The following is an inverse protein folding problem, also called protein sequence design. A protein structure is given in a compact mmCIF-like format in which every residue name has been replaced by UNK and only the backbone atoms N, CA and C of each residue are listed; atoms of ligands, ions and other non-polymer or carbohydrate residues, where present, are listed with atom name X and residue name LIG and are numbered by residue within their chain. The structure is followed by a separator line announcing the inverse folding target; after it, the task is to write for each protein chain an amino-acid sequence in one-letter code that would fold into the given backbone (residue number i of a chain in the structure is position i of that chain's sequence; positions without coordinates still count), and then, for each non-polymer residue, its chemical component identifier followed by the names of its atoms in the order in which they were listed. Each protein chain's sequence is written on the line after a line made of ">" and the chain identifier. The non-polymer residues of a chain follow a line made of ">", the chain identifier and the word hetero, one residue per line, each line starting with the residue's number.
data_IF_792659095528
#
_entry.id   IF_792659095528
#
_cell.length_a   1.000
_cell.length_b   1.000
_cell.length_c   1.000
_cell.angle_alpha   90.00
_cell.angle_beta   90.00
_cell.angle_gamma   90.00
#
_symmetry.space_group_name_H-M   'P 1'
#
loop_
_entity.id
_entity.type
_entity.pdbx_description
1 polymer ?
#
# COMPACT_ATOMS: atom_id res chain seq x y z
N UNK A 1 2.33 30.77 6.44
CA UNK A 1 1.32 30.56 8.23
C UNK A 1 2.30 29.43 8.63
N UNK A 2 3.30 29.62 9.54
CA UNK A 2 3.67 28.22 10.29
C UNK A 2 2.83 27.57 10.86
N UNK A 3 2.91 26.50 10.67
CA UNK A 3 2.59 24.88 10.96
C UNK A 3 2.25 24.90 12.23
N UNK A 4 0.79 24.86 13.05
CA UNK A 4 1.31 24.36 14.38
C UNK A 4 0.52 23.20 14.68
N UNK A 5 1.06 21.95 15.16
CA UNK A 5 0.54 20.70 15.15
C UNK A 5 -0.36 20.77 16.03
N UNK A 6 -1.60 20.26 16.51
CA UNK A 6 -2.16 20.02 17.38
C UNK A 6 -1.68 19.24 18.34
N UNK A 7 -1.90 20.01 19.78
CA UNK A 7 -0.97 19.12 21.09
C UNK A 7 -1.69 17.89 21.08
N UNK A 8 -2.88 17.48 20.95
CA UNK A 8 -3.60 16.26 21.18
C UNK A 8 -3.00 14.88 19.85
N UNK A 9 -2.02 14.87 19.14
CA UNK A 9 -1.42 14.01 18.68
C UNK A 9 -0.11 13.74 19.34
N UNK A 10 -0.25 12.89 19.75
CA UNK A 10 1.11 12.23 20.25
C UNK A 10 2.29 12.05 19.32
N UNK A 11 3.35 12.30 19.36
CA UNK A 11 4.45 11.49 18.51
C UNK A 11 3.81 10.18 18.25
N UNK A 12 3.59 9.79 17.19
CA UNK A 12 3.50 8.21 16.64
C UNK A 12 4.88 7.89 16.28
N UNK A 13 5.84 7.81 17.26
CA UNK A 13 7.01 7.07 16.95
C UNK A 13 6.18 5.64 17.17
N UNK A 14 5.96 5.28 16.18
CA UNK A 14 5.30 3.50 15.96
C UNK A 14 7.27 3.82 15.96
N UNK A 15 7.52 2.95 16.71
CA UNK A 15 8.74 2.15 16.86
C UNK A 15 8.80 0.97 15.83
N UNK A 16 8.29 0.89 14.45
CA UNK A 16 8.68 0.15 13.40
C UNK A 16 9.81 -0.08 13.01
N UNK A 17 10.09 -1.67 13.90
CA UNK A 17 11.22 -2.31 13.80
C UNK A 17 11.35 -2.38 11.89
N UNK A 18 12.42 -1.99 11.59
CA UNK A 18 12.01 -2.88 10.36
C UNK A 18 12.64 -4.42 9.95
N UNK A 19 12.27 -5.06 11.20
CA UNK A 19 12.23 -6.16 10.90
C UNK A 19 11.49 -6.87 9.58
N UNK A 20 12.65 -7.22 8.54
CA UNK A 20 11.30 -7.96 7.52
C UNK A 20 10.14 -8.25 7.57
N UNK A 21 8.46 -7.44 8.04
CA UNK A 21 7.25 -8.16 7.79
C UNK A 21 7.37 -9.30 7.42
N UNK A 22 8.25 -9.82 6.03
CA UNK A 22 8.12 -10.81 5.22
C UNK A 22 9.06 -12.12 6.03
N UNK A 23 9.28 -12.15 6.93
CA UNK A 23 9.65 -13.31 7.37
C UNK A 23 8.96 -13.71 7.77
N UNK A 24 7.73 -13.26 8.83
CA UNK A 24 6.55 -13.45 9.27
C UNK A 24 5.66 -14.19 8.04
N UNK A 25 5.69 -13.78 7.08
CA UNK A 25 4.73 -14.66 6.00
C UNK A 25 5.29 -15.85 5.28
N UNK A 26 4.13 -16.08 5.12
CA UNK A 26 4.62 -17.63 4.22
C UNK A 26 5.71 -17.38 2.88
N UNK A 27 6.75 -17.94 2.90
CA UNK A 27 7.81 -17.98 1.80
C UNK A 27 7.56 -18.67 0.75
N UNK A 28 6.41 -18.29 0.11
CA UNK A 28 5.82 -19.07 -0.96
C UNK A 28 6.02 -18.07 -2.12
N UNK A 29 6.01 -19.10 -3.14
CA UNK A 29 5.65 -18.10 -4.73
C UNK A 29 5.28 -17.40 -4.86
N UNK A 30 3.79 -17.47 -4.46
CA UNK A 30 2.91 -16.91 -4.66
C UNK A 30 3.13 -15.50 -3.42
N UNK A 31 3.84 -15.41 -2.53
CA UNK A 31 3.74 -14.18 -1.45
C UNK A 31 5.09 -13.49 -2.35
N UNK A 32 5.93 -14.05 -2.80
CA UNK A 32 7.25 -13.36 -3.53
C UNK A 32 6.72 -13.05 -5.30
N UNK A 33 5.86 -13.74 -5.33
CA UNK A 33 5.16 -12.72 -6.84
C UNK A 33 4.19 -11.57 -6.26
N UNK A 34 3.42 -11.88 -5.76
CA UNK A 34 2.63 -10.71 -5.08
C UNK A 34 3.27 -9.43 -4.36
N UNK A 35 4.15 -9.67 -3.73
CA UNK A 35 5.36 -8.42 -3.51
C UNK A 35 5.97 -8.05 -4.13
N UNK A 36 6.47 -8.61 -5.66
CA UNK A 36 7.21 -8.38 -6.57
C UNK A 36 5.78 -7.20 -7.48
N UNK A 37 5.10 -7.93 -7.75
CA UNK A 37 3.52 -7.81 -8.32
C UNK A 37 3.16 -6.29 -7.69
N UNK A 38 2.63 -6.10 -6.58
CA UNK A 38 2.33 -5.49 -6.12
C UNK A 38 2.90 -3.79 -6.08
N UNK A 39 4.58 -4.05 -5.66
CA UNK A 39 5.10 -2.70 -6.60
C UNK A 39 5.10 -2.66 -7.35
N UNK A 40 5.35 -3.43 -8.44
CA UNK A 40 5.63 -3.16 -10.09
C UNK A 40 4.20 -2.49 -10.31
N UNK A 41 2.77 -2.81 -9.75
CA UNK A 41 1.59 -2.46 -9.99
C UNK A 41 1.47 -0.67 -9.68
N UNK A 42 2.07 -0.41 -8.26
CA UNK A 42 1.91 0.67 -8.06
C UNK A 42 3.11 1.64 -8.75
N UNK A 43 4.05 1.51 -9.04
CA UNK A 43 4.93 2.11 -9.27
C UNK A 43 4.91 2.97 -10.94
N UNK A 44 4.07 1.45 -12.07
CA UNK A 44 4.01 1.77 -13.09
C UNK A 44 2.52 2.56 -13.34
N UNK A 45 1.90 3.17 -12.24
CA UNK A 45 0.42 3.89 -11.81
C UNK A 45 0.74 5.54 -11.89
N UNK A 46 1.57 5.04 -10.65
CA UNK A 46 2.46 6.13 -9.58
C UNK A 46 3.30 7.04 -10.47
N UNK A 47 3.96 6.69 -11.68
CA UNK A 47 5.24 7.28 -12.75
C UNK A 47 4.63 8.02 -13.47
N UNK A 48 3.18 7.32 -13.70
CA UNK A 48 2.44 7.73 -15.17
C UNK A 48 2.35 9.67 -15.51
N UNK A 49 2.65 10.06 -16.03
CA UNK A 49 2.35 11.52 -16.52
C UNK A 49 3.72 12.37 -16.10
N UNK A 50 4.98 11.49 -15.54
CA UNK A 50 6.28 12.44 -15.15
C UNK A 50 6.04 13.78 -15.29
N UNK A 51 7.56 14.31 -13.91
CA UNK A 51 7.30 15.39 -13.97
C UNK A 51 6.60 16.43 -12.86
N UNK A 52 7.04 17.43 -12.48
CA UNK A 52 6.32 17.90 -11.31
C UNK A 52 6.84 17.36 -9.77
N UNK A 53 6.14 18.31 -8.56
CA UNK A 53 6.18 17.54 -7.46
C UNK A 53 5.55 16.31 -7.30
N UNK A 54 5.95 14.96 -6.66
CA UNK A 54 5.68 14.01 -6.09
C UNK A 54 5.66 14.26 -4.24
N UNK A 55 4.70 13.81 -3.51
CA UNK A 55 4.87 13.84 -1.92
C UNK A 55 4.40 12.13 -2.63
N UNK A 56 5.23 11.43 -1.57
CA UNK A 56 5.32 9.92 -0.73
C UNK A 56 4.78 9.94 0.90
N UNK A 57 3.27 9.92 1.18
CA UNK A 57 3.27 9.68 2.00
C UNK A 57 3.09 8.47 3.37
N UNK A 58 3.64 8.47 4.34
CA UNK A 58 4.51 7.22 5.05
C UNK A 58 5.34 6.58 4.24
N UNK A 59 6.38 7.31 3.52
CA UNK A 59 7.43 6.82 2.63
C UNK A 59 8.56 5.42 3.33
N UNK A 60 8.80 5.46 4.49
CA UNK A 60 9.33 4.63 4.63
C UNK A 60 10.87 4.84 4.66
N UNK A 61 11.42 3.54 4.24
CA UNK A 61 13.06 3.97 3.50
C UNK A 61 13.15 4.49 2.39
N UNK A 62 11.91 5.00 1.83
CA UNK A 62 11.74 5.65 0.29
C UNK A 62 12.50 4.94 -0.81
N UNK A 63 11.89 3.20 -0.67
CA UNK A 63 12.26 2.37 -1.82
C UNK A 63 11.97 3.06 -3.19
N UNK A 64 11.02 3.53 -3.56
CA UNK A 64 10.73 3.61 -4.92
C UNK A 64 10.84 5.31 -5.17
N UNK A 65 11.94 5.90 -4.69
CA UNK A 65 11.65 7.44 -4.80
C UNK A 65 13.18 7.40 -5.91
N UNK A 66 13.92 6.52 -6.16
CA UNK A 66 15.01 6.79 -7.09
C UNK A 66 14.60 6.61 -8.69
N UNK A 67 13.38 5.57 -8.53
CA UNK A 67 12.57 5.55 -10.21
C UNK A 67 12.14 6.51 -10.22
N UNK A 68 11.28 7.12 -9.25
CA UNK A 68 10.55 8.27 -9.66
C UNK A 68 11.17 9.51 -9.86
N UNK A 69 12.54 10.02 -9.46
CA UNK A 69 13.57 10.56 -9.43
C UNK A 69 14.10 10.97 -11.03
N UNK A 70 14.25 9.15 -11.39
CA UNK A 70 14.61 9.04 -12.81
C UNK A 70 13.53 9.27 -13.77
N UNK A 71 12.19 9.05 -13.50
CA UNK A 71 11.22 9.79 -14.55
C UNK A 71 11.15 11.15 -14.72
N UNK A 72 11.73 11.98 -13.19
CA UNK A 72 11.44 13.20 -14.14
C UNK A 72 10.88 14.00 -12.51
N UNK A 73 10.27 12.97 -11.71
CA UNK A 73 9.93 13.74 -10.42
C UNK A 73 10.74 13.89 -9.07
N UNK A 74 10.20 15.23 -8.58
CA UNK A 74 11.10 16.06 -7.56
C UNK A 74 10.03 15.11 -6.54
N UNK A 75 10.90 14.37 -5.78
CA UNK A 75 10.40 13.82 -4.65
C UNK A 75 10.31 14.01 -3.40
N UNK A 76 9.11 14.09 -2.53
CA UNK A 76 9.18 14.64 -1.42
C UNK A 76 8.99 12.87 -0.27
N UNK A 77 9.68 13.45 0.95
CA UNK A 77 8.84 11.95 1.47
C UNK A 77 8.38 12.83 2.81
N UNK A 78 7.36 12.27 2.94
CA UNK A 78 6.49 12.40 4.85
C UNK A 78 6.85 11.00 5.31
N UNK A 79 7.25 10.83 6.61
CA UNK A 79 7.48 9.72 7.55
C UNK A 79 7.24 10.27 8.87
N UNK A 80 7.19 9.09 9.77
CA UNK A 80 7.06 9.34 10.81
C UNK A 80 7.68 9.20 12.03
N UNK A 81 8.76 7.70 11.42
CA UNK A 81 9.85 7.05 12.12
C UNK A 81 11.25 8.08 11.55
N UNK A 82 12.18 8.51 12.83
CA UNK A 82 12.98 9.09 12.57
C UNK A 82 14.01 7.83 12.17
N UNK A 83 14.08 6.91 12.79
CA UNK A 83 15.02 5.53 12.35
C UNK A 83 14.85 5.83 10.18
N UNK A 84 13.39 5.44 10.12
CA UNK A 84 13.34 5.34 8.12
C UNK A 84 13.50 6.34 7.99
N UNK A 85 13.38 7.97 8.46
CA UNK A 85 14.14 9.27 7.88
C UNK A 85 15.51 8.94 7.74
N UNK A 86 16.33 8.34 8.43
CA UNK A 86 17.85 8.39 8.32
C UNK A 86 17.96 7.03 6.88
N UNK A 87 17.18 5.98 7.46
CA UNK A 87 17.51 4.42 6.09
C UNK A 87 16.45 5.40 4.34
N UNK A 88 15.96 6.33 4.44
CA UNK A 88 15.01 7.06 3.36
C UNK A 88 16.32 7.31 2.75
N UNK A 89 16.82 8.53 3.48
CA UNK A 89 18.51 9.35 2.98
C UNK A 89 19.36 8.40 2.94
N UNK A 90 19.95 7.81 3.50
CA UNK A 90 20.84 7.11 3.00
C UNK A 90 20.75 6.30 2.11
N UNK A 91 19.33 5.54 1.45
CA UNK A 91 18.80 4.66 0.58
C UNK A 91 19.10 5.61 -0.73
N UNK A 92 18.54 6.58 -0.77
CA UNK A 92 18.85 7.88 -1.69
C UNK A 92 19.69 8.02 -2.39
N UNK A 93 20.74 8.42 -1.22
CA UNK A 93 22.46 8.57 -1.52
C UNK A 93 23.29 7.19 -2.22
N UNK A 94 22.81 6.04 -1.64
CA UNK A 94 23.58 5.21 -2.48
C UNK A 94 22.93 5.12 -3.64
N UNK A 95 21.81 5.48 -4.40
CA UNK A 95 21.17 5.61 -5.39
C UNK A 95 21.76 6.45 -6.84
N UNK A 96 22.15 7.67 -5.96
CA UNK A 96 22.46 8.63 -6.60
C UNK A 96 21.42 9.42 -6.65
N UNK A 97 20.53 10.12 -6.11
CA UNK A 97 19.53 11.02 -6.20
C UNK A 97 19.10 11.08 -4.60
N UNK A 98 18.26 12.88 -4.99
CA UNK A 98 17.98 13.42 -3.77
C UNK A 98 16.79 13.61 -3.49
N UNK A 99 16.28 13.17 -2.15
CA UNK A 99 15.05 13.55 -1.98
C UNK A 99 14.86 14.55 -0.57
N UNK A 100 13.66 15.14 -0.28
CA UNK A 100 13.65 15.74 0.13
C UNK A 100 12.17 15.11 1.82
N UNK A 101 13.06 14.79 2.85
CA UNK A 101 12.21 13.86 3.90
C UNK A 101 11.81 14.64 5.09
N UNK A 102 10.47 14.36 5.54
CA UNK A 102 9.89 15.79 6.34
C UNK A 102 9.17 14.38 7.34
N UNK A 103 9.77 15.35 8.91
CA UNK A 103 8.62 13.82 9.80
C UNK A 103 7.15 14.33 9.71
N UNK A 104 6.69 13.51 9.85
CA UNK A 104 5.03 14.09 10.45
C UNK A 104 4.16 12.70 10.26
N UNK A 105 2.82 12.86 10.05
CA UNK A 105 1.64 12.10 9.89
C UNK A 105 0.87 12.11 8.70
N UNK A 106 0.12 11.06 8.23
CA UNK A 106 -0.35 11.65 7.25
C UNK A 106 -1.81 11.99 7.41
N UNK A 107 -2.41 12.11 8.31
CA UNK A 107 -3.32 12.95 9.02
C UNK A 107 -3.09 14.23 9.05
N UNK A 108 -1.96 14.95 9.02
CA UNK A 108 -1.36 16.16 8.99
C UNK A 108 -0.25 16.74 8.21
N UNK A 109 -0.65 17.19 7.03
CA UNK A 109 0.49 17.00 5.79
C UNK A 109 1.43 18.74 6.33
N UNK A 110 2.55 18.69 6.67
CA UNK A 110 3.07 19.91 6.99
C UNK A 110 3.34 20.82 5.40
N UNK A 111 2.53 20.62 4.63
CA UNK A 111 2.48 21.46 3.11
C UNK A 111 1.29 22.59 2.98
N UNK A 112 1.70 22.92 2.20
CA UNK A 112 0.59 24.32 1.30
C UNK A 112 -0.24 23.88 0.77
N UNK A 113 -1.13 23.91 0.97
CA UNK A 113 -2.58 24.31 -0.18
C UNK A 113 -1.86 23.79 -1.41
N UNK A 114 -2.50 22.63 -2.60
CA UNK A 114 -2.18 22.59 -3.86
C UNK A 114 -0.97 22.96 -4.41
N UNK A 115 0.31 22.00 -3.68
CA UNK A 115 1.56 22.13 -4.15
C UNK A 115 2.29 21.18 -4.37
N UNK A 116 1.46 19.79 -4.67
CA UNK A 116 2.25 18.52 -5.08
C UNK A 116 0.71 18.32 -6.44
N UNK A 117 1.79 18.20 -7.84
CA UNK A 117 1.51 17.61 -8.71
C UNK A 117 0.73 15.66 -8.59
N UNK A 118 1.58 15.33 -7.72
CA UNK A 118 1.49 13.75 -7.22
C UNK A 118 1.30 13.48 -6.00
N UNK A 119 0.02 12.94 -5.49
CA UNK A 119 0.70 12.34 -3.72
C UNK A 119 0.46 10.58 -3.68
N UNK A 120 1.21 9.80 -3.05
CA UNK A 120 1.14 8.51 -3.31
C UNK A 120 1.28 7.99 -1.87
N UNK A 121 0.50 6.99 -1.63
CA UNK A 121 0.15 6.24 -0.52
C UNK A 121 0.38 4.73 -0.22
N UNK A 122 1.18 4.14 0.06
CA UNK A 122 1.59 2.79 -0.15
C UNK A 122 1.16 1.84 0.51
N UNK A 123 0.17 1.08 1.06
CA UNK A 123 0.30 0.24 2.44
C UNK A 123 0.89 0.35 3.30
N UNK A 124 0.16 2.19 3.60
CA UNK A 124 0.02 2.55 4.83
C UNK A 124 -1.29 3.23 5.37
N UNK A 125 -1.93 3.82 4.43
CA UNK A 125 -3.20 4.19 4.72
C UNK A 125 -3.99 3.83 5.95
N UNK A 126 -3.81 2.00 6.16
CA UNK A 126 -4.66 1.17 6.67
C UNK A 126 -3.78 1.34 8.12
N UNK A 127 -2.72 1.78 8.43
CA UNK A 127 -2.24 2.27 9.80
C UNK A 127 -2.44 3.32 10.42
N UNK A 128 -3.31 4.48 9.69
CA UNK A 128 -3.64 5.62 10.22
C UNK A 128 -4.94 5.45 10.95
N UNK A 129 -4.41 6.50 12.44
CA UNK A 129 -5.55 6.57 13.48
C UNK A 129 -7.36 7.11 12.81
N UNK A 130 -6.61 7.98 11.65
CA UNK A 130 -8.10 8.61 10.70
C UNK A 130 -7.83 8.55 9.48
N UNK A 131 -8.37 7.51 9.00
CA UNK A 131 -7.66 7.50 7.13
C UNK A 131 -8.74 8.37 6.21
N UNK A 132 -9.80 8.65 7.36
CA UNK A 132 -10.54 9.73 6.56
C UNK A 132 -9.72 11.25 6.32
N UNK A 133 -9.12 11.32 7.67
CA UNK A 133 -8.60 12.62 7.89
C UNK A 133 -7.50 12.57 6.48
N UNK A 134 -6.73 11.54 6.77
CA UNK A 134 -5.30 11.10 5.79
C UNK A 134 -6.08 11.56 4.25
N UNK A 135 -6.73 10.86 3.88
CA UNK A 135 -7.57 11.07 2.48
C UNK A 135 -7.56 12.56 2.25
N UNK A 136 -8.47 13.55 2.94
CA UNK A 136 -8.95 14.91 2.87
C UNK A 136 -7.30 15.37 3.29
N UNK A 137 -6.17 15.49 4.22
CA UNK A 137 -4.80 16.34 3.83
C UNK A 137 -4.49 15.85 2.73
N UNK A 138 -4.20 14.34 1.66
CA UNK A 138 -3.92 14.55 0.27
C UNK A 138 -4.66 14.98 -0.56
N UNK A 139 -5.78 15.10 -0.35
CA UNK A 139 -6.54 15.98 -1.38
C UNK A 139 -6.53 17.41 -1.05
N UNK A 140 -6.04 17.98 -0.17
CA UNK A 140 -5.80 18.98 -0.06
C UNK A 140 -4.41 19.29 -0.12
N UNK A 141 -3.35 19.17 -0.28
CA UNK A 141 -2.10 19.41 -0.53
C UNK A 141 -2.33 18.75 -1.78
N UNK A 142 -2.84 18.30 -2.68
CA UNK A 142 -2.89 17.95 -4.54
C UNK A 142 -3.35 19.38 -5.04
N UNK A 143 -2.64 19.74 -6.15
CA UNK A 143 -3.14 20.48 -7.09
C UNK A 143 -4.77 19.78 -7.76
N UNK A 144 -4.97 20.54 -8.22
CA UNK A 144 -6.69 20.64 -9.09
C UNK A 144 -6.19 19.58 -10.27
N UNK A 145 -5.08 20.18 -10.77
CA UNK A 145 -4.91 18.87 -11.91
C UNK A 145 -4.03 17.19 -12.00
N UNK A 146 -3.92 17.47 -10.37
CA UNK A 146 -2.75 16.60 -9.60
C UNK A 146 -3.65 14.84 -9.50
N UNK A 147 -3.02 13.98 -9.38
CA UNK A 147 -3.30 12.74 -8.76
C UNK A 147 -3.02 12.07 -7.30
N UNK A 148 -4.01 11.66 -6.62
CA UNK A 148 -3.58 10.57 -5.69
C UNK A 148 -3.28 9.49 -5.98
N UNK A 149 -2.18 8.38 -6.34
CA UNK A 149 -2.51 7.15 -5.72
C UNK A 149 -1.99 6.45 -4.91
N UNK A 150 -3.17 5.46 -4.97
CA UNK A 150 -3.18 4.66 -2.99
C UNK A 150 -3.21 3.27 -3.27
N UNK A 151 -2.17 2.37 -2.84
CA UNK A 151 -1.95 0.78 -3.09
C UNK A 151 -2.38 0.16 -1.54
N UNK A 152 -3.08 -0.77 -1.88
CA UNK A 152 -3.67 -1.56 -0.51
C UNK A 152 -3.87 -2.90 -0.90
N UNK A 153 -3.69 -3.60 0.12
CA UNK A 153 -4.09 -5.24 0.24
C UNK A 153 -5.42 -5.11 -0.06
N UNK A 154 -5.92 -6.05 -0.69
CA UNK A 154 -7.75 -5.86 -1.08
C UNK A 154 -8.32 -7.09 -0.19
N UNK A 155 -8.92 -6.64 0.90
CA UNK A 155 -9.97 -7.60 1.48
C UNK A 155 -11.08 -7.43 1.09
N UNK A 156 -11.54 -7.63 -0.13
CA UNK A 156 -12.90 -7.89 -1.16
C UNK A 156 -12.11 -9.18 -2.22
N UNK A 157 -11.11 -9.15 -1.99
CA UNK A 157 -10.52 -9.74 -3.13
C UNK A 157 -10.99 -11.48 -3.00
N UNK A 158 -10.73 -11.98 -4.55
CA UNK A 158 -11.23 -13.49 -4.60
C UNK A 158 -10.42 -14.46 -3.50
N UNK A 159 -9.15 -14.19 -3.41
CA UNK A 159 -8.21 -14.98 -2.48
C UNK A 159 -8.36 -14.52 -0.84
N UNK A 160 -8.96 -13.72 -0.50
CA UNK A 160 -9.16 -13.29 0.85
C UNK A 160 -10.53 -14.08 0.95
N UNK A 161 -11.59 -13.86 0.13
CA UNK A 161 -13.13 -14.49 0.54
C UNK A 161 -13.03 -16.13 0.40
N UNK A 162 -11.91 -16.19 -0.38
CA UNK A 162 -11.80 -17.80 -0.60
C UNK A 162 -11.24 -18.38 0.29
N UNK A 163 -9.78 -17.81 1.17
CA UNK A 163 -8.99 -18.38 2.19
C UNK A 163 -9.92 -18.51 3.73
N UNK A 164 -10.54 -17.42 3.63
CA UNK A 164 -11.51 -17.00 5.00
C UNK A 164 -12.60 -17.92 4.94
N UNK A 165 -13.42 -18.63 3.77
CA UNK A 165 -14.37 -19.66 3.57
C UNK A 165 -13.45 -21.10 4.09
N UNK A 166 -12.59 -21.03 3.82
CA UNK A 166 -11.49 -22.45 4.07
C UNK A 166 -11.08 -22.78 5.12
N UNK A 167 -10.85 -21.37 5.88
CA UNK A 167 -10.45 -21.21 7.16
C UNK A 167 -11.27 -21.67 8.01
N UNK A 168 -13.05 -21.16 7.20
CA UNK A 168 -13.96 -21.17 8.32
C UNK A 168 -14.62 -22.51 8.83
N UNK A 169 -13.98 -23.72 7.63
CA UNK A 169 -14.32 -25.30 7.31
C UNK A 169 -13.48 -25.45 8.35
N UNK A 170 -11.99 -25.19 8.18
CA UNK A 170 -10.73 -25.87 8.77
C UNK A 170 -11.11 -25.66 10.11
N UNK A 171 -11.59 -24.60 10.55
CA UNK A 171 -11.68 -23.99 12.12
C UNK A 171 -13.42 -25.48 12.26
N UNK A 172 -14.17 -25.26 11.91
CA UNK A 172 -15.22 -26.18 12.22
C UNK A 172 -14.70 -27.82 12.34
N UNK A 173 -13.88 -28.04 11.29
CA UNK A 173 -13.31 -29.54 11.58
C UNK A 173 -11.94 -29.73 12.69
N UNK A 174 -11.85 -28.34 13.56
CA UNK A 174 -10.67 -28.91 14.09
C UNK A 174 -9.51 -28.49 13.50
N UNK A 175 -8.95 -28.83 12.49
CA UNK A 175 -7.94 -29.28 11.66
C UNK A 175 -7.19 -27.41 11.56
N UNK A 176 -7.59 -26.75 12.57
CA UNK A 176 -6.63 -25.65 12.34
C UNK A 176 -7.32 -25.15 14.46
N UNK A 177 -5.75 -25.15 15.22
CA UNK A 177 -5.95 -24.90 16.66
C UNK A 177 -6.62 -23.62 16.79
N UNK A 178 -7.36 -23.89 17.79
CA UNK A 178 -8.07 -22.40 18.58
C UNK A 178 -6.79 -21.42 18.69
N UNK A 179 -7.50 -19.80 18.45
CA UNK A 179 -6.35 -19.09 18.89
C UNK A 179 -5.36 -18.61 17.43
N UNK A 180 -5.05 -19.51 16.84
CA UNK A 180 -4.19 -19.60 15.52
C UNK A 180 -4.35 -18.10 14.81
N UNK A 181 -4.02 -17.02 14.49
CA UNK A 181 -4.01 -16.04 13.75
C UNK A 181 -3.47 -16.97 12.34
N UNK A 182 -4.59 -16.28 10.90
CA UNK A 182 -4.47 -17.04 10.08
C UNK A 182 -3.95 -15.77 9.38
N UNK A 183 -3.70 -15.37 7.96
CA UNK A 183 -3.11 -14.03 7.03
C UNK A 183 -4.29 -13.26 6.67
N UNK A 184 -5.41 -13.94 6.85
CA UNK A 184 -6.77 -13.32 5.95
C UNK A 184 -7.73 -12.45 7.74
N UNK A 185 -7.12 -13.28 8.62
CA UNK A 185 -7.89 -12.73 9.86
C UNK A 185 -8.28 -11.24 9.62
N UNK A 186 -9.06 -10.69 10.88
CA UNK A 186 -9.56 -9.47 10.90
C UNK A 186 -8.38 -8.57 11.17
N UNK A 187 -7.89 -7.60 10.46
CA UNK A 187 -6.32 -6.81 10.54
C UNK A 187 -6.88 -5.86 11.54
N UNK A 188 -8.33 -5.82 11.87
CA UNK A 188 -8.21 -4.51 12.86
C UNK A 188 -8.15 -5.35 14.72
N UNK A 189 -7.90 -6.35 14.39
CA UNK A 189 -7.45 -7.25 16.14
C UNK A 189 -5.56 -7.16 15.79
N UNK A 190 -5.22 -6.07 14.97
CA UNK A 190 -4.05 -6.06 14.82
C UNK A 190 -3.05 -4.90 14.41
N UNK A 191 -2.44 -3.91 13.86
CA UNK A 191 -2.04 -2.90 13.75
C UNK A 191 -2.70 -2.36 12.23
N UNK A 192 -3.72 -2.58 11.87
CA UNK A 192 -4.50 -2.25 10.56
C UNK A 192 -5.51 -1.58 11.45
N UNK A 193 -6.31 -0.55 11.16
CA UNK A 193 -7.29 0.98 11.44
C UNK A 193 -8.52 -0.11 10.82
N UNK A 194 -8.81 -0.79 9.23
CA UNK A 194 -9.89 -1.03 8.65
C UNK A 194 -9.19 -2.12 7.85
N UNK A 195 -10.54 -2.91 6.98
CA UNK A 195 -9.84 -3.79 5.60
C UNK A 195 -9.98 -2.83 4.54
N UNK A 196 -8.93 -2.94 3.71
CA UNK A 196 -8.63 -2.49 2.32
C UNK A 196 -9.35 -2.71 1.06
N UNK A 197 -10.23 -2.12 1.34
CA UNK A 197 -11.39 -2.14 -0.16
C UNK A 197 -11.37 -1.05 -0.69
N UNK A 198 -12.12 -0.49 -1.92
CA UNK A 198 -12.10 0.44 -2.75
C UNK A 198 -13.22 1.14 -2.51
N UNK A 199 -14.48 0.29 -2.20
CA UNK A 199 -15.39 0.96 -1.41
C UNK A 199 -15.23 1.47 -0.22
N UNK A 200 -14.70 1.15 0.60
CA UNK A 200 -14.42 1.74 1.88
C UNK A 200 -12.95 3.07 1.75
N UNK A 201 -12.36 2.68 1.06
CA UNK A 201 -11.72 4.40 0.41
C UNK A 201 -12.37 5.18 -0.20
N UNK A 202 -13.50 4.88 -1.16
CA UNK A 202 -14.99 5.71 -1.72
C UNK A 202 -15.34 6.35 -0.66
N UNK A 203 -15.43 6.00 0.43
CA UNK A 203 -16.29 6.18 1.92
C UNK A 203 -15.71 7.59 2.32
N UNK A 204 -14.21 7.20 2.60
CA UNK A 204 -13.49 8.23 3.49
C UNK A 204 -12.98 9.04 2.20
N UNK A 205 -12.80 9.26 0.67
CA UNK A 205 -13.14 10.00 -0.48
C UNK A 205 -14.19 10.77 -0.26
N UNK A 206 -15.10 10.54 0.10
CA UNK A 206 -16.87 11.32 -0.16
C UNK A 206 -16.48 12.67 0.18
N UNK A 207 -17.22 13.72 -1.28
CA UNK A 207 -16.81 14.98 -0.99
C UNK A 207 -15.59 15.81 -1.13
N UNK A 208 -14.28 14.95 -1.29
CA UNK A 208 -13.31 15.53 -1.57
C UNK A 208 -12.79 14.93 -2.68
N UNK A 209 -12.93 13.96 -3.10
CA UNK A 209 -11.88 13.16 -4.12
C UNK A 209 -12.77 12.19 -5.04
N UNK A 210 -12.54 12.31 -6.03
CA UNK A 210 -13.69 11.13 -7.31
C UNK A 210 -12.64 10.39 -7.56
N UNK A 211 -12.95 9.25 -7.98
CA UNK A 211 -12.59 7.71 -8.38
C UNK A 211 -11.91 7.86 -9.45
N UNK A 212 -10.95 7.82 -10.06
CA UNK A 212 -10.67 8.05 -11.65
C UNK A 212 -10.55 6.15 -11.98
N UNK A 213 -9.94 5.28 -11.29
CA UNK A 213 -9.22 4.31 -11.74
C UNK A 213 -8.66 3.50 -10.83
N UNK A 214 -9.30 1.83 -11.13
CA UNK A 214 -8.65 0.31 -9.91
C UNK A 214 -7.66 -0.38 -10.97
N UNK A 215 -6.77 -0.07 -10.42
CA UNK A 215 -5.62 -1.52 -10.99
C UNK A 215 -5.72 -2.50 -10.06
N UNK A 216 -5.82 -3.87 -10.41
CA UNK A 216 -5.41 -4.71 -9.20
C UNK A 216 -3.97 -5.61 -10.51
N UNK A 217 -3.49 -6.28 -8.86
CA UNK A 217 -2.76 -7.83 -8.84
C UNK A 217 -2.81 -8.39 -8.13
N UNK A 218 -2.15 -9.54 -8.62
CA UNK A 218 -2.52 -11.24 -8.50
C UNK A 218 -4.05 -11.51 -7.80
N UNK A 219 -3.91 -12.67 -7.67
CA UNK A 219 -5.06 -13.40 -7.60
C UNK A 219 -4.56 -14.51 -6.61
N UNK A 220 -5.35 -14.77 -5.80
CA UNK A 220 -5.43 -16.26 -4.80
C UNK A 220 -4.25 -16.33 -4.09
N UNK A 221 -3.39 -14.61 -3.36
CA UNK A 221 -2.70 -14.80 -2.94
C UNK A 221 -3.09 -15.16 -1.45
N UNK A 222 -2.23 -16.13 -0.51
CA UNK A 222 -3.09 -16.46 0.51
C UNK A 222 -3.57 -17.70 0.71
N UNK A 223 -4.02 -18.39 -0.27
CA UNK A 223 -5.32 -19.38 -0.39
C UNK A 223 -4.38 -20.99 0.40
N UNK A 224 -5.16 -21.21 1.13
CA UNK A 224 -4.49 -22.58 2.30
C UNK A 224 -4.55 -23.69 0.88
N UNK A 225 -3.14 -24.19 0.93
CA UNK A 225 -2.63 -24.79 -0.05
C UNK A 225 -1.77 -24.61 -1.13
N UNK A 226 -2.12 -23.49 -2.14
CA UNK A 226 -1.66 -22.52 -3.04
C UNK A 226 -0.44 -23.18 -3.03
N UNK A 227 0.44 -21.86 -2.27
CA UNK A 227 1.65 -21.75 -1.93
C UNK A 227 2.10 -23.60 -2.05
N UNK A 228 1.94 -23.90 -1.42
CA UNK A 228 2.49 -25.31 -1.12
C UNK A 228 2.48 -26.17 -2.75
N UNK A 229 1.57 -26.34 -3.89
CA UNK A 229 0.84 -26.30 -4.91
C UNK A 229 1.90 -25.74 -5.74
N UNK A 230 1.85 -24.44 -5.83
CA UNK A 230 3.09 -23.93 -6.85
C UNK A 230 4.67 -24.32 -6.48
N UNK A 231 4.91 -24.77 -5.10
CA UNK A 231 6.22 -25.05 -4.84
C UNK A 231 6.48 -26.58 -5.30
N UNK A 232 5.74 -27.53 -5.99
CA UNK A 232 5.90 -29.12 -6.12
C UNK A 232 6.07 -28.69 -8.22
N UNK A 233 5.20 -27.89 -8.52
CA UNK A 233 5.36 -27.95 -9.84
C UNK A 233 6.72 -26.49 -10.42
N UNK A 234 7.21 -27.39 -11.59
CA UNK A 234 8.23 -26.60 -12.22
C UNK A 234 8.08 -24.88 -12.12
N UNK A 235 9.08 -24.07 -11.77
CA UNK A 235 8.86 -23.12 -11.60
C UNK A 235 8.42 -21.74 -12.91
N UNK A 236 9.61 -22.52 -14.22
CA UNK A 236 8.77 -21.89 -15.23
C UNK A 236 7.52 -21.77 -15.58
N UNK A 237 6.53 -23.40 -15.58
CA UNK A 237 5.19 -23.54 -14.83
C UNK A 237 4.32 -22.31 -14.16
N UNK A 238 4.69 -22.31 -12.66
CA UNK A 238 4.27 -21.78 -11.86
C UNK A 238 4.60 -20.50 -11.84
N UNK A 239 5.21 -19.96 -12.74
CA UNK A 239 5.41 -18.18 -13.37
C UNK A 239 4.32 -18.09 -14.02
N UNK A 240 4.11 -18.93 -15.42
CA UNK A 240 3.42 -18.74 -16.67
C UNK A 240 1.75 -18.87 -15.68
N UNK A 241 2.03 -19.49 -14.73
CA UNK A 241 0.47 -19.61 -13.92
C UNK A 241 0.18 -18.22 -13.15
N UNK A 242 1.26 -17.71 -12.11
CA UNK A 242 0.56 -16.42 -11.67
C UNK A 242 0.55 -15.15 -12.74
N UNK A 243 1.16 -15.35 -13.73
CA UNK A 243 1.71 -14.31 -14.88
C UNK A 243 0.12 -14.31 -15.79
N UNK A 244 -0.53 -15.21 -15.41
CA UNK A 244 -2.00 -15.64 -16.61
C UNK A 244 -3.03 -15.30 -15.49
N UNK A 245 -2.90 -15.83 -14.19
CA UNK A 245 -3.65 -14.86 -12.94
C UNK A 245 -3.64 -13.44 -13.27
N UNK A 246 -2.66 -12.67 -13.08
CA UNK A 246 -2.53 -11.64 -12.98
C UNK A 246 -2.98 -10.69 -13.89
N UNK A 247 -2.93 -11.19 -15.14
CA UNK A 247 -3.77 -10.84 -16.11
C UNK A 247 -4.95 -10.84 -16.39
N UNK A 248 -5.78 -11.78 -15.39
CA UNK A 248 -7.02 -11.97 -15.03
C UNK A 248 -7.59 -10.75 -13.81
N UNK A 249 -6.68 -10.42 -12.99
CA UNK A 249 -6.59 -9.82 -11.93
C UNK A 249 -6.62 -8.14 -12.01
N UNK A 250 -5.89 -7.83 -13.35
CA UNK A 250 -5.96 -6.61 -14.48
C UNK A 250 -7.36 -6.28 -14.55
N UNK A 251 -7.88 -7.39 -14.94
CA UNK A 251 -9.21 -7.56 -16.46
C UNK A 251 -10.78 -7.21 -15.09
N UNK A 252 -10.26 -7.62 -13.75
CA UNK A 252 -11.22 -7.48 -12.38
C UNK A 252 -10.86 -7.25 -11.23
N UNK A 253 -10.40 -6.15 -11.28
CA UNK A 253 -9.54 -5.29 -10.10
C UNK A 253 -10.07 -5.23 -8.81
N UNK A 254 -11.15 -5.58 -8.66
CA UNK A 254 -12.30 -5.58 -7.66
C UNK A 254 -11.73 -7.20 -7.03
N UNK A 255 -11.73 -8.61 -7.56
CA UNK A 255 -11.25 -9.81 -7.54
C UNK A 255 -10.02 -9.84 -6.95
N UNK A 256 -8.93 -9.06 -7.38
CA UNK A 256 -7.43 -9.02 -7.17
C UNK A 256 -6.88 -9.37 -5.39
N UNK A 257 -5.86 -9.80 -5.15
CA UNK A 257 -5.21 -9.51 -4.03
C UNK A 257 -4.56 -8.35 -3.79
N UNK A 258 -4.37 -7.32 -4.49
CA UNK A 258 -3.72 -6.16 -4.23
C UNK A 258 -4.32 -4.73 -5.10
N UNK A 259 -4.54 -3.90 -5.00
CA UNK A 259 -5.80 -2.72 -5.83
C UNK A 259 -4.71 -1.29 -5.40
N UNK A 260 -4.63 -1.14 -6.75
CA UNK A 260 -4.09 0.53 -6.75
C UNK A 260 -5.60 1.47 -7.42
N UNK A 261 -5.54 2.59 -6.45
CA UNK A 261 -6.40 3.39 -7.03
C UNK A 261 -5.88 4.52 -7.51
N UNK A 262 -6.07 5.41 -8.06
CA UNK A 262 -6.21 6.76 -8.85
C UNK A 262 -7.72 7.98 -8.34
N UNK A 263 -7.10 8.68 -8.14
CA UNK A 263 -8.15 9.80 -7.31
C UNK A 263 -7.47 10.93 -7.90
N UNK A 264 -8.59 11.59 -7.78
CA UNK A 264 -8.77 13.28 -8.58
C UNK A 264 -9.61 14.17 -7.73
N UNK A 265 -9.08 15.27 -7.44
CA UNK A 265 -10.49 16.41 -7.37
C UNK A 265 -11.24 16.28 -8.21
N UNK A 266 -12.86 16.55 -7.89
CA UNK A 266 -13.75 16.70 -8.50
C UNK A 266 -13.74 18.05 -9.49
#
# INVERSE_FOLDING_TARGET
>A
MSYQRPDDLAPVDLGWQPEPLWEEWPNGRDTQFVMWRMEQAFRDVAIQGGGGRMLDVACGNAFHAPEFVRAGWRVYGLEPSSEMIVRANAYAADHGVRIDVVRGIGEYLPFENETFDRVICMSSLDHYANPAAGMREMARVLRRDGRIVIGLVNYAGLGCRLSRALYRAQRRTRLVPRGKRLLWDDPTEGEHTFEGKTKTLQRFAAGTLELERTDGASLFWGVPGWGGILGVIPGGVSNRLLHGLDRIARRVPNASDFVVTTWRKP
#
